data_IF_173576030342
#
_entry.id   IF_173576030342
#
_cell.length_a   1.000
_cell.length_b   1.000
_cell.length_c   1.000
_cell.angle_alpha   90.00
_cell.angle_beta   90.00
_cell.angle_gamma   90.00
#
_symmetry.space_group_name_H-M   'P 1'
#
loop_
_entity.id
_entity.type
_entity.pdbx_description
1 polymer ?
#
# COMPACT_ATOMS: atom_id res chain seq x y z
N UNK A 1 -14.87 -24.21 9.94
CA UNK A 1 -13.33 -25.15 9.31
C UNK A 1 -13.19 -25.09 7.85
N UNK A 2 -11.57 -24.18 7.69
CA UNK A 2 -11.07 -24.40 6.39
C UNK A 2 -11.57 -25.81 5.49
N UNK A 3 -11.68 -26.21 4.63
CA UNK A 3 -12.35 -27.19 4.21
C UNK A 3 -11.14 -28.10 3.49
N UNK A 4 -10.04 -26.66 2.51
CA UNK A 4 -8.80 -26.95 1.88
C UNK A 4 -8.14 -25.85 1.84
N UNK A 5 -6.66 -26.38 2.35
CA UNK A 5 -5.42 -25.61 2.60
C UNK A 5 -4.41 -25.59 1.01
N UNK A 6 -4.03 -24.61 0.46
CA UNK A 6 -3.62 -24.73 -1.13
C UNK A 6 -2.03 -24.37 -0.53
N UNK A 7 -0.85 -24.84 -0.79
CA UNK A 7 0.83 -24.52 -0.84
C UNK A 7 1.34 -24.71 -1.97
N UNK A 8 1.39 -23.35 -2.58
CA UNK A 8 1.81 -23.13 -4.24
C UNK A 8 3.52 -23.52 -3.70
N UNK A 9 3.97 -23.98 -4.30
CA UNK A 9 5.76 -24.21 -4.57
C UNK A 9 6.24 -23.08 -5.66
N UNK A 10 5.68 -22.32 -6.60
CA UNK A 10 5.81 -21.42 -7.33
C UNK A 10 4.71 -20.62 -7.86
N UNK A 11 5.14 -19.51 -8.17
CA UNK A 11 4.29 -18.16 -8.38
C UNK A 11 3.42 -19.13 -9.72
N UNK A 12 3.37 -19.92 -10.91
CA UNK A 12 2.85 -20.50 -11.83
C UNK A 12 1.76 -21.17 -11.11
N UNK A 13 2.18 -21.96 -10.34
CA UNK A 13 1.17 -22.84 -9.12
C UNK A 13 0.52 -21.88 -8.42
N UNK A 14 0.80 -20.71 -7.98
CA UNK A 14 -0.21 -20.07 -7.28
C UNK A 14 -1.42 -19.58 -7.59
N UNK A 15 -1.02 -19.38 -9.19
CA UNK A 15 -1.72 -18.08 -10.22
C UNK A 15 -2.66 -19.40 -10.88
N UNK A 16 -2.32 -20.79 -11.25
CA UNK A 16 -3.37 -21.86 -11.64
C UNK A 16 -3.63 -22.23 -9.98
N UNK A 17 -3.56 -22.17 -8.63
CA UNK A 17 -4.26 -22.57 -7.52
C UNK A 17 -5.21 -21.63 -7.64
N UNK A 18 -4.77 -20.25 -7.75
CA UNK A 18 -5.68 -19.29 -7.78
C UNK A 18 -7.01 -19.22 -8.47
N UNK A 19 -6.82 -19.19 -10.02
CA UNK A 19 -7.36 -19.04 -10.49
C UNK A 19 -8.00 -18.01 -10.34
N UNK A 20 -9.88 -18.00 -10.55
CA UNK A 20 -10.58 -16.72 -10.58
C UNK A 20 -10.98 -16.14 -9.21
N UNK A 21 -10.02 -16.67 -8.16
CA UNK A 21 -10.05 -16.12 -6.94
C UNK A 21 -11.56 -16.40 -6.04
N UNK A 22 -12.59 -17.20 -6.52
CA UNK A 22 -13.73 -17.06 -6.71
C UNK A 22 -13.85 -18.40 -4.77
N UNK A 23 -13.87 -17.54 -3.64
CA UNK A 23 -13.84 -18.59 -2.50
C UNK A 23 -12.65 -18.92 -1.86
N UNK A 24 -11.35 -18.31 -2.75
CA UNK A 24 -10.23 -18.13 -2.31
C UNK A 24 -9.49 -17.19 -0.95
N UNK A 25 -9.11 -17.73 -0.19
CA UNK A 25 -9.08 -16.58 0.68
C UNK A 25 -7.12 -17.05 1.11
N UNK A 26 -6.66 -15.33 0.43
CA UNK A 26 -5.16 -15.57 0.34
C UNK A 26 -4.82 -15.00 1.29
N UNK A 27 -3.65 -15.74 2.20
CA UNK A 27 -2.87 -15.71 3.32
C UNK A 27 -1.33 -15.60 2.76
N UNK A 28 -1.30 -14.35 2.81
CA UNK A 28 0.21 -13.77 2.56
C UNK A 28 1.33 -13.67 3.65
N UNK A 29 0.89 -12.48 4.91
CA UNK A 29 2.52 -12.85 5.79
C UNK A 29 1.31 -13.51 6.76
N UNK A 30 0.16 -13.07 6.86
CA UNK A 30 -0.88 -13.61 7.89
C UNK A 30 -1.42 -12.60 8.94
N UNK A 31 -0.45 -11.45 8.91
CA UNK A 31 -0.57 -10.27 10.06
C UNK A 31 -1.94 -9.57 10.32
N UNK A 32 -2.92 -10.03 9.25
CA UNK A 32 -4.07 -9.49 9.13
C UNK A 32 -4.96 -11.05 9.49
N UNK A 33 -4.65 -12.02 8.47
CA UNK A 33 -5.97 -12.81 8.18
C UNK A 33 -5.79 -13.66 9.39
N UNK A 34 -5.16 -14.36 9.97
CA UNK A 34 -4.75 -14.85 10.67
C UNK A 34 -5.36 -14.96 12.11
N UNK A 35 -5.30 -13.61 12.48
CA UNK A 35 -6.52 -13.36 13.46
C UNK A 35 -8.07 -13.05 13.55
N UNK A 36 -8.24 -12.55 12.10
CA UNK A 36 -10.03 -12.55 11.65
C UNK A 36 -9.86 -13.80 11.91
N UNK A 37 -9.15 -14.79 11.29
CA UNK A 37 -9.58 -16.83 11.46
C UNK A 37 -9.62 -16.59 13.26
N UNK A 38 -8.45 -16.64 13.44
CA UNK A 38 -8.64 -17.03 15.12
C UNK A 38 -10.07 -16.48 15.83
N UNK A 39 -10.02 -15.58 15.62
CA UNK A 39 -11.12 -14.97 16.23
C UNK A 39 -12.43 -14.90 15.85
N UNK A 40 -12.65 -15.96 14.94
CA UNK A 40 -14.21 -16.28 13.75
C UNK A 40 -14.67 -15.62 13.07
N UNK A 41 -13.85 -14.46 12.97
CA UNK A 41 -14.19 -13.55 11.72
C UNK A 41 -14.08 -13.43 10.75
N UNK A 42 -13.32 -14.68 10.12
CA UNK A 42 -13.77 -14.85 8.43
C UNK A 42 -13.31 -16.41 8.86
N UNK A 43 -14.02 -16.54 7.84
CA UNK A 43 -13.98 -18.52 8.00
C UNK A 43 -13.46 -19.00 6.91
N UNK A 44 -12.61 -19.13 6.31
CA UNK A 44 -12.06 -19.48 4.90
C UNK A 44 -12.42 -20.93 4.33
N UNK A 45 -13.08 -21.04 3.61
CA UNK A 45 -13.41 -22.34 2.49
C UNK A 45 -12.01 -23.11 2.51
N UNK A 46 -11.27 -21.65 1.25
CA UNK A 46 -10.01 -22.26 0.59
C UNK A 46 -9.62 -21.28 1.66
N UNK A 47 -7.71 -21.76 1.72
CA UNK A 47 -6.82 -20.86 1.76
C UNK A 47 -5.87 -20.59 1.30
N UNK A 48 -5.33 -19.85 -0.08
CA UNK A 48 -3.99 -20.02 -0.42
C UNK A 48 -3.14 -19.50 0.15
N UNK A 49 -2.02 -20.36 0.95
CA UNK A 49 -0.79 -19.70 1.77
C UNK A 49 0.34 -19.53 0.57
N UNK A 50 0.97 -18.30 0.08
CA UNK A 50 1.59 -17.76 -0.22
C UNK A 50 3.17 -17.92 0.04
N UNK A 51 3.04 -18.76 1.18
CA UNK A 51 4.70 -18.21 1.76
C UNK A 51 5.70 -18.79 1.22
N UNK A 52 5.46 -20.17 0.21
CA UNK A 52 6.60 -20.69 -0.86
C UNK A 52 6.66 -20.50 -2.24
N UNK A 53 5.69 -19.67 -2.47
CA UNK A 53 5.32 -19.22 -4.01
C UNK A 53 6.10 -18.53 -4.87
N UNK A 54 7.28 -18.36 -4.21
CA UNK A 54 8.08 -17.53 -5.01
C UNK A 54 8.11 -15.93 -5.22
N UNK A 55 7.26 -15.68 -4.38
CA UNK A 55 6.81 -14.08 -4.91
C UNK A 55 7.33 -12.96 -4.38
N UNK A 56 8.47 -12.94 -3.54
CA UNK A 56 9.11 -12.50 -2.83
C UNK A 56 10.43 -11.98 -3.28
N UNK A 57 11.12 -11.06 -2.77
CA UNK A 57 12.17 -10.18 -3.59
C UNK A 57 12.26 -8.92 -4.32
N UNK A 58 13.60 -8.46 -4.07
CA UNK A 58 13.81 -6.90 -4.93
C UNK A 58 14.86 -7.47 -6.52
N UNK A 59 14.63 -7.15 -7.32
CA UNK A 59 15.04 -7.35 -8.66
C UNK A 59 15.22 -5.66 -9.40
N UNK A 60 16.08 -5.55 -10.33
CA UNK A 60 15.99 -4.64 -11.20
C UNK A 60 16.32 -5.86 -12.14
N UNK A 61 15.01 -5.11 -13.16
CA UNK A 61 14.34 -5.11 -14.61
C UNK A 61 13.96 -4.57 -15.59
N UNK A 62 14.66 -4.51 -16.52
CA UNK A 62 15.07 -3.43 -17.80
C UNK A 62 14.72 -1.59 -17.69
N UNK A 63 15.25 -0.89 -16.60
CA UNK A 63 14.96 0.34 -16.04
C UNK A 63 13.84 0.22 -14.67
N UNK A 64 13.78 -0.77 -14.20
CA UNK A 64 12.67 -0.73 -13.19
C UNK A 64 13.13 -1.52 -12.05
N UNK A 65 12.51 -0.72 -10.98
CA UNK A 65 12.68 -2.28 -10.02
C UNK A 65 11.38 -2.87 -9.69
N UNK A 66 11.24 -3.83 -9.76
CA UNK A 66 10.40 -5.06 -9.26
C UNK A 66 10.17 -5.66 -8.05
N UNK A 67 9.19 -5.14 -7.13
CA UNK A 67 9.32 -5.97 -5.76
C UNK A 67 8.32 -7.27 -5.78
N UNK A 68 8.28 -8.28 -5.13
CA UNK A 68 7.80 -9.30 -5.44
C UNK A 68 6.53 -8.77 -4.47
N UNK A 69 5.12 -9.56 -4.65
CA UNK A 69 4.30 -8.96 -3.62
C UNK A 69 4.62 -9.49 -1.82
N UNK A 70 5.29 -11.20 -2.04
CA UNK A 70 5.57 -11.46 -1.01
C UNK A 70 6.85 -10.91 -0.10
N UNK A 71 7.68 -10.16 -0.41
CA UNK A 71 8.62 -9.31 -0.01
C UNK A 71 8.36 -9.14 1.37
N UNK A 72 8.69 -9.56 2.59
CA UNK A 72 8.67 -8.72 3.99
C UNK A 72 8.99 -7.04 3.65
N UNK A 73 8.22 -6.67 3.93
CA UNK A 73 7.73 -4.69 4.41
C UNK A 73 9.24 -4.84 5.18
N UNK A 74 9.57 -5.31 6.52
CA UNK A 74 11.38 -5.72 6.39
C UNK A 74 12.22 -5.56 5.92
N UNK A 75 12.01 -5.98 4.45
CA UNK A 75 13.02 -5.99 3.49
C UNK A 75 13.27 -4.44 2.64
N UNK A 76 12.27 -3.57 3.35
CA UNK A 76 12.08 -2.43 2.25
C UNK A 76 12.38 -1.15 3.53
N UNK A 77 12.77 -1.44 5.03
CA UNK A 77 13.60 -0.59 5.79
C UNK A 77 14.63 0.15 5.46
N UNK A 78 15.78 -0.65 4.74
CA UNK A 78 16.62 0.28 4.03
C UNK A 78 17.02 -0.06 2.49
N UNK A 79 15.60 0.47 2.15
CA UNK A 79 15.41 0.43 0.03
C UNK A 79 15.91 1.73 -0.21
N UNK A 80 16.83 1.48 -1.27
CA UNK A 80 17.06 3.04 -1.91
C UNK A 80 16.46 4.29 -2.34
N UNK A 81 15.16 3.70 -2.06
CA UNK A 81 13.87 4.48 -2.40
C UNK A 81 13.53 5.18 -1.00
N UNK A 82 14.14 6.26 -0.80
CA UNK A 82 14.05 6.98 0.76
C UNK A 82 12.58 6.90 1.68
N UNK A 83 11.57 7.03 0.90
CA UNK A 83 10.04 7.05 1.12
C UNK A 83 9.23 5.73 1.45
N UNK A 84 10.00 5.22 0.18
CA UNK A 84 9.52 3.70 0.68
C UNK A 84 10.16 3.25 2.32
N UNK A 85 11.62 3.47 2.45
CA UNK A 85 12.11 3.05 3.54
C UNK A 85 11.56 3.61 4.67
N UNK A 86 11.39 4.96 4.57
CA UNK A 86 10.60 5.70 5.62
C UNK A 86 9.46 5.27 6.36
N UNK A 87 8.43 5.02 5.36
CA UNK A 87 7.36 4.32 5.21
C UNK A 87 7.27 3.00 5.78
N UNK A 88 8.28 2.17 5.56
CA UNK A 88 8.49 0.57 6.20
C UNK A 88 8.60 1.06 7.67
N UNK A 89 9.47 1.57 7.83
CA UNK A 89 10.02 1.59 9.35
C UNK A 89 8.72 2.18 10.45
N UNK A 90 8.15 2.90 9.94
CA UNK A 90 6.84 3.31 10.72
C UNK A 90 5.36 2.44 10.44
N UNK A 91 5.79 1.21 10.07
CA UNK A 91 4.57 -0.10 9.85
C UNK A 91 4.98 -0.59 10.70
N UNK A 92 3.96 -0.86 12.23
CA UNK A 92 3.91 -1.54 13.51
C UNK A 92 5.08 -1.86 14.14
N UNK A 93 5.67 -3.21 14.57
CA UNK A 93 6.73 -3.20 14.91
C UNK A 93 7.38 -4.22 13.94
N UNK A 94 8.93 -4.70 14.52
CA UNK A 94 9.88 -5.57 13.95
C UNK A 94 9.29 -6.84 13.42
N UNK A 95 8.40 -7.47 14.57
CA UNK A 95 7.54 -9.09 14.05
C UNK A 95 7.04 -8.86 13.49
N UNK A 96 6.09 -7.75 13.28
CA UNK A 96 4.99 -7.74 12.34
C UNK A 96 5.74 -7.45 10.97
N UNK A 97 6.71 -6.21 10.70
CA UNK A 97 7.40 -6.09 9.56
C UNK A 97 8.10 -7.13 8.93
N UNK A 98 8.69 -8.36 9.58
CA UNK A 98 9.32 -9.40 8.73
C UNK A 98 8.64 -10.53 8.54
N UNK A 99 6.66 -10.47 9.45
CA UNK A 99 5.67 -11.40 9.14
C UNK A 99 4.83 -10.68 7.18
N UNK A 100 4.67 -9.65 7.82
CA UNK A 100 3.72 -8.58 6.74
C UNK A 100 4.39 -8.34 5.71
N UNK A 101 3.70 -8.40 4.21
CA UNK A 101 4.34 -8.17 2.91
C UNK A 101 3.90 -7.25 2.68
N UNK A 102 4.22 -6.95 1.29
CA UNK A 102 4.38 -5.79 0.12
C UNK A 102 2.91 -5.55 -0.38
N UNK A 103 2.37 -6.75 -1.02
CA UNK A 103 1.13 -7.48 -1.83
C UNK A 103 0.36 -7.29 -0.51
N UNK A 104 0.83 -7.93 0.75
CA UNK A 104 0.00 -7.83 1.96
C UNK A 104 -0.52 -6.44 2.38
N UNK A 105 0.30 -5.78 2.55
CA UNK A 105 0.50 -4.45 3.51
C UNK A 105 -0.91 -3.62 1.87
N UNK A 106 -0.26 -3.62 0.87
CA UNK A 106 -1.19 -3.04 -0.18
C UNK A 106 -2.23 -3.56 -0.20
N UNK A 107 -3.05 -4.81 -0.51
CA UNK A 107 -4.23 -5.44 -0.34
C UNK A 107 -5.15 -5.66 0.99
N UNK A 108 -4.38 -4.56 1.96
CA UNK A 108 -4.94 -4.48 3.52
C UNK A 108 -6.28 -3.75 3.24
N UNK A 109 -7.94 -4.73 4.20
CA UNK A 109 -8.88 -4.24 3.57
C UNK A 109 -8.82 -2.52 4.83
N UNK A 110 -9.63 -1.76 4.20
CA UNK A 110 -10.31 -0.78 5.04
C UNK A 110 -11.34 -1.63 6.06
N UNK A 111 -10.73 -1.06 7.40
CA UNK A 111 -11.25 -2.01 8.47
C UNK A 111 -12.42 -0.53 8.72
N UNK A 112 -13.24 -1.24 9.42
CA UNK A 112 -14.20 -0.40 10.34
C UNK A 112 -13.65 0.80 11.37
N UNK A 113 -12.35 0.35 12.13
CA UNK A 113 -11.85 0.90 12.78
C UNK A 113 -10.44 1.52 12.30
N UNK A 114 -9.75 1.38 11.21
CA UNK A 114 -8.95 2.05 10.53
C UNK A 114 -8.37 1.75 8.92
N UNK A 115 -7.88 2.54 8.59
CA UNK A 115 -7.36 2.15 6.94
C UNK A 115 -5.59 1.49 7.60
N UNK A 116 -5.64 0.31 7.02
CA UNK A 116 -4.69 -0.72 7.18
C UNK A 116 -3.47 -0.33 6.13
N UNK A 117 -3.21 0.17 4.89
CA UNK A 117 -2.75 0.20 3.90
C UNK A 117 -1.30 1.17 4.04
N UNK A 118 -0.47 1.15 4.62
CA UNK A 118 0.59 2.39 4.55
C UNK A 118 1.56 2.70 3.67
N UNK A 119 1.26 1.67 2.84
CA UNK A 119 2.69 1.41 1.77
C UNK A 119 1.72 2.52 0.21
N UNK A 120 -0.10 2.13 0.53
CA UNK A 120 -0.05 2.68 -0.65
C UNK A 120 0.15 4.35 -0.93
N UNK A 121 0.35 5.39 -0.43
CA UNK A 121 0.47 6.35 -0.43
C UNK A 121 1.97 6.66 -1.22
N UNK A 122 3.00 6.27 -0.69
CA UNK A 122 4.41 6.06 -0.95
C UNK A 122 4.19 5.31 -2.91
N UNK A 123 3.85 4.19 -2.12
CA UNK A 123 3.68 3.99 -4.41
C UNK A 123 2.86 4.44 -5.06
N UNK A 124 1.55 4.96 -4.49
CA UNK A 124 1.25 6.22 -5.20
C UNK A 124 1.76 7.50 -5.48
N UNK A 125 2.66 7.90 -4.97
CA UNK A 125 3.40 8.78 -5.27
C UNK A 125 4.79 8.91 -6.37
N UNK A 126 5.19 7.74 -6.05
CA UNK A 126 6.51 7.29 -6.94
C UNK A 126 5.35 7.02 -8.35
N UNK A 127 4.33 6.60 -8.67
CA UNK A 127 3.81 6.38 -9.70
C UNK A 127 4.09 4.70 -10.34
N UNK A 128 3.82 4.07 -9.19
CA UNK A 128 4.34 2.43 -8.98
C UNK A 128 3.08 1.77 -9.79
N UNK A 129 3.70 0.69 -10.31
CA UNK A 129 2.23 0.03 -11.03
C UNK A 129 2.39 -1.37 -10.20
N UNK A 130 1.07 -2.04 -10.39
CA UNK A 130 0.80 -3.40 -9.54
C UNK A 130 0.40 -4.17 -10.76
N UNK A 131 1.48 -5.70 -10.72
CA UNK A 131 1.00 -6.69 -11.77
C UNK A 131 0.09 -7.81 -10.92
N UNK A 132 -0.91 -7.71 -11.24
CA UNK A 132 -2.13 -8.83 -10.63
C UNK A 132 -2.39 -9.91 -12.16
N UNK A 133 -3.10 -10.87 -11.39
CA UNK A 133 -3.61 -11.72 -11.61
C UNK A 133 -5.36 -12.52 -11.26
N UNK A 134 -6.33 -13.09 -11.52
CA UNK A 134 -7.64 -13.67 -11.40
C UNK A 134 -8.90 -13.28 -12.39
N UNK A 135 -9.97 -13.07 -12.33
CA UNK A 135 -11.32 -12.93 -12.74
C UNK A 135 -10.39 -12.25 -13.88
N UNK A 136 -10.56 -12.50 -15.49
CA UNK A 136 -10.20 -10.75 -16.89
C UNK A 136 -8.96 -11.65 -16.58
N UNK A 137 -7.83 -12.59 -16.00
CA UNK A 137 -6.49 -12.61 -16.35
C UNK A 137 -5.61 -11.84 -15.66
N UNK A 138 -4.13 -11.66 -16.08
CA UNK A 138 -3.30 -10.51 -15.57
C UNK A 138 -3.81 -9.23 -16.24
N UNK A 139 -2.90 -8.51 -15.29
CA UNK A 139 -3.05 -7.23 -15.41
C UNK A 139 -2.03 -6.18 -14.74
N UNK A 140 -1.66 -5.23 -15.58
CA UNK A 140 -0.73 -3.94 -15.04
C UNK A 140 -1.04 -2.96 -15.09
N UNK A 141 -1.35 -2.36 -13.80
CA UNK A 141 -2.45 -0.66 -13.79
C UNK A 141 -1.38 -0.10 -12.83
N UNK A 142 -1.10 1.22 -12.58
CA UNK A 142 -1.36 1.80 -11.33
C UNK A 142 -1.93 1.94 -10.24
N UNK A 143 -1.09 1.99 -9.23
CA UNK A 143 -1.17 1.98 -7.75
C UNK A 143 -2.89 2.51 -7.60
N UNK A 144 -3.03 3.71 -8.07
CA UNK A 144 -3.86 4.19 -7.58
C UNK A 144 -5.29 4.07 -7.69
N UNK A 145 -4.98 3.48 -9.48
CA UNK A 145 -6.10 2.62 -9.98
C UNK A 145 -6.51 1.26 -9.37
N UNK A 146 -5.95 0.47 -8.91
CA UNK A 146 -5.51 -0.55 -8.36
C UNK A 146 -6.38 -0.42 -7.23
N UNK A 147 -6.03 0.50 -6.18
CA UNK A 147 -6.62 1.05 -4.92
C UNK A 147 -8.02 1.54 -4.94
N UNK A 148 -8.25 2.44 -6.16
CA UNK A 148 -9.35 2.56 -6.08
C UNK A 148 -10.79 2.06 -6.52
N UNK A 149 -10.00 0.34 -7.66
CA UNK A 149 -10.96 0.03 -8.28
C UNK A 149 -11.31 -0.97 -6.82
N UNK A 150 -12.15 -2.16 -7.78
CA UNK A 150 -12.79 -3.35 -7.12
C UNK A 150 -11.44 -4.32 -7.37
N UNK A 151 -10.59 -4.68 -6.05
CA UNK A 151 -9.83 -5.79 -5.66
C UNK A 151 -10.23 -7.01 -5.36
N UNK A 152 -11.57 -7.63 -5.43
CA UNK A 152 -12.09 -8.49 -5.05
C UNK A 152 -11.16 -9.65 -6.07
N UNK A 153 -11.11 -10.82 -5.71
CA UNK A 153 -10.89 -11.70 -6.55
C UNK A 153 -9.32 -11.55 -7.47
N UNK A 154 -8.27 -10.55 -6.96
CA UNK A 154 -7.46 -9.90 -7.48
C UNK A 154 -5.84 -10.42 -6.40
N UNK A 155 -4.86 -11.40 -7.01
CA UNK A 155 -3.71 -11.67 -6.21
C UNK A 155 -2.71 -10.82 -6.91
N UNK A 156 -2.33 -10.14 -6.44
CA UNK A 156 -1.08 -9.63 -6.64
C UNK A 156 0.34 -10.24 -6.67
N UNK A 157 0.75 -9.62 -7.51
CA UNK A 157 2.54 -10.55 -8.19
C UNK A 157 3.49 -9.47 -7.53
N UNK A 158 3.12 -8.87 -8.26
CA UNK A 158 4.50 -7.67 -7.92
C UNK A 158 3.83 -6.09 -8.10
N UNK A 159 4.65 -5.54 -7.87
CA UNK A 159 4.70 -4.02 -7.53
C UNK A 159 6.52 -3.27 -8.57
N UNK A 160 6.18 -2.41 -9.90
CA UNK A 160 7.15 -2.20 -10.53
C UNK A 160 6.88 -0.76 -10.37
N UNK A 161 8.44 -0.61 -10.06
CA UNK A 161 8.66 1.05 -10.29
C UNK A 161 9.98 1.93 -11.36
N UNK A 162 9.79 2.83 -12.09
CA UNK A 162 10.56 3.51 -12.60
C UNK A 162 11.79 3.59 -11.72
N UNK A 163 13.32 3.04 -12.57
CA UNK A 163 13.88 3.50 -11.88
C UNK A 163 14.97 5.13 -12.53
N UNK A 164 14.30 6.07 -12.07
CA UNK A 164 14.07 7.29 -12.36
C UNK A 164 14.70 8.10 -10.86
N UNK A 165 15.64 9.21 -10.95
CA UNK A 165 15.82 9.75 -9.46
C UNK A 165 14.55 10.67 -9.51
N UNK A 166 14.32 10.84 -8.24
CA UNK A 166 13.57 11.44 -7.81
C UNK A 166 13.32 12.30 -6.21
N UNK A 167 13.50 13.57 -6.11
CA UNK A 167 12.97 14.42 -4.96
C UNK A 167 12.06 13.74 -4.17
N UNK A 168 12.08 13.27 -2.86
CA UNK A 168 10.57 12.92 -2.17
C UNK A 168 10.24 13.75 -1.18
N UNK A 169 9.25 14.15 -0.10
CA UNK A 169 8.91 15.01 0.65
C UNK A 169 8.96 14.28 2.19
N UNK A 170 9.61 12.89 2.23
CA UNK A 170 9.48 12.29 3.38
C UNK A 170 8.33 11.92 3.89
N UNK A 171 7.83 10.79 4.78
CA UNK A 171 6.76 10.89 5.72
C UNK A 171 5.62 12.31 6.21
N UNK A 172 4.89 12.63 5.88
CA UNK A 172 4.32 13.52 6.44
C UNK A 172 3.44 12.65 7.38
N UNK A 173 3.73 11.84 8.16
CA UNK A 173 2.82 10.87 8.77
C UNK A 173 2.44 11.16 10.29
N UNK A 174 1.22 11.42 10.80
CA UNK A 174 0.72 11.61 11.98
C UNK A 174 0.13 10.36 12.75
N UNK A 175 0.70 10.13 14.04
CA UNK A 175 -0.16 9.02 14.56
C UNK A 175 -0.04 9.30 15.96
N UNK A 176 -0.85 8.48 17.11
CA UNK A 176 -0.91 8.53 18.28
C UNK A 176 -0.21 8.12 19.12
N UNK A 177 0.81 6.94 18.39
CA UNK A 177 1.95 6.42 19.17
C UNK A 177 2.47 5.46 17.99
N UNK A 178 4.17 4.91 18.64
CA UNK A 178 5.12 4.41 17.75
C UNK A 178 4.07 2.83 17.20
N UNK A 179 3.29 2.26 17.65
CA UNK A 179 3.16 1.32 17.03
C UNK A 179 1.18 1.51 16.82
N UNK A 180 0.71 2.51 16.22
CA UNK A 180 -0.73 2.91 15.84
C UNK A 180 -0.51 3.33 14.42
N UNK A 181 -1.75 3.10 13.92
CA UNK A 181 -1.80 3.43 12.94
C UNK A 181 -2.05 4.71 12.11
N UNK A 182 -2.00 5.06 11.08
CA UNK A 182 -1.84 6.48 10.83
C UNK A 182 -2.96 7.24 11.15
N UNK A 183 -2.98 8.30 11.65
CA UNK A 183 -4.18 9.21 11.52
C UNK A 183 -4.42 9.89 10.31
N UNK A 184 -3.47 10.26 9.47
CA UNK A 184 -3.51 10.84 8.20
C UNK A 184 -1.77 11.06 8.02
N UNK A 185 -1.45 10.55 6.74
CA UNK A 185 -0.46 10.54 6.08
C UNK A 185 -0.36 11.50 4.74
N UNK A 186 0.72 12.50 4.61
CA UNK A 186 1.03 12.81 2.84
C UNK A 186 2.26 12.43 2.78
N UNK A 187 2.48 12.50 1.08
CA UNK A 187 3.37 12.26 0.19
C UNK A 187 3.86 12.60 -0.64
N UNK A 188 5.14 12.92 -0.99
CA UNK A 188 4.74 13.16 -2.53
C UNK A 188 6.58 13.09 -3.14
N UNK A 189 6.47 13.01 -4.26
CA UNK A 189 7.51 13.03 -5.58
C UNK A 189 7.66 14.02 -6.19
N UNK A 190 8.59 14.23 -6.49
CA UNK A 190 8.93 14.71 -8.01
C UNK A 190 9.64 14.29 -8.76
N UNK A 191 9.78 13.33 -10.00
CA UNK A 191 10.33 13.08 -10.95
C UNK A 191 11.61 13.74 -11.76
N UNK A 192 12.97 13.85 -11.59
CA UNK A 192 14.04 14.38 -12.02
C UNK A 192 13.91 14.52 -13.47
N UNK A 193 13.09 13.58 -14.31
CA UNK A 193 13.08 13.66 -15.74
C UNK A 193 12.44 14.70 -16.24
N UNK A 194 11.30 14.88 -15.27
CA UNK A 194 9.72 15.49 -16.39
C UNK A 194 9.22 16.30 -15.47
N UNK A 195 10.29 16.75 -13.95
CA UNK A 195 9.58 17.57 -13.51
C UNK A 195 7.90 17.26 -12.54
N UNK A 196 7.54 16.18 -13.13
CA UNK A 196 6.17 15.86 -12.43
C UNK A 196 6.09 15.82 -11.08
N UNK A 197 5.06 16.37 -10.43
CA UNK A 197 4.94 16.25 -9.03
C UNK A 197 3.77 14.95 -8.58
N UNK A 198 3.78 14.16 -7.60
CA UNK A 198 2.95 13.24 -7.44
C UNK A 198 2.53 13.53 -5.94
N UNK A 199 1.73 13.36 -5.42
CA UNK A 199 0.76 13.83 -3.88
C UNK A 199 -0.12 12.54 -3.74
N UNK A 200 0.14 12.15 -2.91
CA UNK A 200 -0.77 10.76 -1.73
C UNK A 200 -1.21 10.69 -0.52
N UNK A 201 -2.30 10.92 0.11
CA UNK A 201 -2.50 10.54 1.66
C UNK A 201 -3.23 9.59 1.94
N UNK A 202 -2.71 8.73 2.90
CA UNK A 202 -3.32 7.79 3.44
C UNK A 202 -3.62 8.12 4.46
N UNK A 203 -4.79 7.42 5.43
CA UNK A 203 -5.39 7.51 6.87
C UNK A 203 -6.77 8.31 6.53
N UNK A 204 -6.83 8.63 5.40
CA UNK A 204 -7.99 9.59 5.18
C UNK A 204 -9.43 8.87 4.15
N UNK A 205 -9.36 8.42 3.63
CA UNK A 205 -10.29 7.35 2.64
C UNK A 205 -10.39 5.99 3.01
N UNK A 206 -11.09 4.98 2.46
CA UNK A 206 -10.50 3.35 2.79
C UNK A 206 -9.45 3.04 2.61
N UNK A 207 -9.01 3.52 1.29
CA UNK A 207 -7.98 3.20 0.98
C UNK A 207 -6.52 4.73 0.47
N UNK A 208 -5.58 4.77 0.15
CA UNK A 208 -4.76 5.79 -0.52
C UNK A 208 -5.07 6.95 -1.81
N UNK A 209 -5.15 7.77 -1.33
CA UNK A 209 -5.95 8.55 -2.36
C UNK A 209 -4.65 9.49 -3.21
N UNK A 210 -4.40 9.88 -4.51
CA UNK A 210 -3.58 10.65 -5.10
C UNK A 210 -4.17 12.20 -4.86
N UNK A 211 -3.92 13.05 -4.40
CA UNK A 211 -4.03 14.74 -4.36
C UNK A 211 -3.87 15.47 -5.36
N UNK A 212 -4.81 15.17 -6.58
CA UNK A 212 -4.66 15.67 -8.05
C UNK A 212 -4.87 16.95 -8.20
N UNK A 213 -5.90 17.55 -7.21
CA UNK A 213 -6.39 19.24 -7.27
C UNK A 213 -4.94 20.14 -6.68
N UNK A 214 -4.09 18.97 -5.79
CA UNK A 214 -3.30 19.60 -4.75
C UNK A 214 -1.96 20.11 -5.93
N UNK A 215 -1.74 18.78 -6.58
CA UNK A 215 -0.38 19.09 -7.83
C UNK A 215 -0.43 19.65 -8.95
N UNK A 216 -2.05 20.01 -9.23
CA UNK A 216 -2.58 21.44 -10.34
C UNK A 216 -2.59 22.95 -9.66
N UNK A 217 -2.32 22.90 -8.45
CA UNK A 217 -3.47 24.34 -7.92
C UNK A 217 -1.75 24.40 -6.83
N UNK A 218 -1.08 23.59 -6.71
CA UNK A 218 -0.11 23.63 -5.64
C UNK A 218 -0.08 24.62 -4.01
N UNK A 219 -1.85 24.58 -3.95
CA UNK A 219 -2.29 24.94 -2.93
C UNK A 219 -2.66 23.71 -1.73
N UNK A 220 -2.62 23.95 -0.45
CA UNK A 220 -2.66 23.17 0.41
C UNK A 220 -3.87 23.08 1.29
N UNK A 221 -4.85 24.27 0.87
CA UNK A 221 -6.13 24.38 1.30
C UNK A 221 -6.57 23.45 0.14
N UNK A 222 -6.37 23.31 -0.92
CA UNK A 222 -7.36 22.39 -2.48
C UNK A 222 -7.13 21.10 -1.41
N UNK A 223 -6.57 20.94 -0.59
CA UNK A 223 -6.54 18.86 -0.45
C UNK A 223 -8.30 18.53 0.08
N UNK A 224 -8.95 19.26 0.74
CA UNK A 224 -10.34 18.57 0.80
C UNK A 224 -11.16 18.28 -0.71
N UNK A 225 -10.78 19.11 -1.85
CA UNK A 225 -11.47 18.34 -2.60
C UNK A 225 -11.35 17.57 -3.26
N UNK A 226 -10.05 16.93 -3.24
CA UNK A 226 -9.57 15.52 -2.92
C UNK A 226 -9.75 14.06 -2.54
N UNK A 227 -9.99 14.66 -1.46
CA UNK A 227 -10.17 13.42 -0.29
C UNK A 227 -11.85 14.06 0.99
N UNK A 228 -12.40 13.08 0.90
CA UNK A 228 -13.35 13.19 2.01
C UNK A 228 -13.05 12.51 3.41
N UNK A 229 -12.57 12.60 4.73
CA UNK A 229 -12.45 12.35 5.62
C UNK A 229 -13.13 11.93 6.41
N UNK A 230 -13.19 10.32 6.98
CA UNK A 230 -14.28 9.54 7.74
C UNK A 230 -13.81 9.58 8.82
N UNK A 231 -14.91 9.32 10.26
CA UNK A 231 -14.76 9.36 11.45
C UNK A 231 -13.91 7.65 11.51
N UNK A 232 -13.53 7.44 12.35
CA UNK A 232 -12.75 6.06 12.40
C UNK A 232 -12.56 5.74 14.22
N UNK A 233 -12.16 4.65 14.56
CA UNK A 233 -11.68 4.44 15.98
C UNK A 233 -10.32 5.05 16.02
N UNK A 234 -9.23 5.84 15.26
CA UNK A 234 -8.16 6.61 15.14
C UNK A 234 -8.30 7.72 15.26
N UNK A 235 -8.88 8.38 14.10
CA UNK A 235 -9.41 9.66 14.52
C UNK A 235 -10.78 10.27 14.20
N UNK A 236 -11.42 11.50 14.60
CA UNK A 236 -12.57 11.86 13.86
C UNK A 236 -12.27 12.72 12.44
N UNK A 237 -13.28 12.66 11.12
CA UNK A 237 -13.09 13.51 10.11
C UNK A 237 -12.78 14.71 10.16
N UNK A 238 -13.19 15.84 11.52
CA UNK A 238 -13.16 17.19 11.78
C UNK A 238 -11.48 16.85 12.26
N UNK A 239 -11.12 16.35 12.82
CA UNK A 239 -9.16 15.94 13.08
C UNK A 239 -8.94 16.45 11.79
N UNK A 240 -8.64 15.51 10.69
CA UNK A 240 -8.25 14.93 9.51
C UNK A 240 -8.34 16.02 9.08
N UNK A 241 -9.70 16.90 8.46
CA UNK A 241 -9.65 17.81 7.91
C UNK A 241 -8.77 18.85 8.03
N UNK A 242 -9.11 19.27 9.22
CA UNK A 242 -8.30 20.63 9.93
C UNK A 242 -6.29 20.42 10.17
N UNK A 243 -6.34 19.10 9.94
CA UNK A 243 -4.42 18.94 10.02
C UNK A 243 -3.80 18.65 8.70
N UNK A 244 -5.04 18.35 7.65
CA UNK A 244 -4.66 17.86 6.31
C UNK A 244 -4.24 19.28 5.16
N UNK A 245 -4.07 20.15 5.62
CA UNK A 245 -3.52 21.18 4.79
C UNK A 245 -2.15 21.78 5.64
N UNK A 246 -2.35 21.53 6.59
CA UNK A 246 -0.69 21.85 7.08
C UNK A 246 0.22 20.59 6.83
N UNK A 247 -0.11 19.52 6.60
CA UNK A 247 0.44 17.90 5.95
C UNK A 247 1.24 18.40 4.85
N UNK A 248 0.42 18.60 3.95
CA UNK A 248 0.18 19.15 2.41
C UNK A 248 1.20 20.44 2.51
N UNK A 249 1.22 21.04 2.89
CA UNK A 249 2.30 21.99 3.01
C UNK A 249 3.56 21.76 3.57
N UNK A 250 3.78 20.63 4.89
CA UNK A 250 4.62 20.50 5.33
C UNK A 250 5.20 19.70 3.85
N UNK A 251 4.57 18.62 3.08
CA UNK A 251 5.15 18.00 1.65
C UNK A 251 5.91 18.80 0.61
N UNK A 252 4.86 19.89 0.70
CA UNK A 252 5.57 20.51 -0.76
C UNK A 252 6.48 21.74 -0.34
N UNK A 253 6.94 21.87 0.47
CA UNK A 253 8.05 22.52 1.47
C UNK A 253 9.32 21.80 1.47
N UNK A 254 9.07 20.92 1.64
CA UNK A 254 10.28 19.56 1.86
C UNK A 254 10.40 19.54 0.20
N UNK A 255 9.90 19.58 -0.76
CA UNK A 255 10.06 19.01 -1.71
C UNK A 255 10.76 20.10 -2.65
N UNK A 256 10.38 21.49 -2.50
CA UNK A 256 11.29 22.31 -2.76
C UNK A 256 12.59 23.05 -2.20
N UNK A 257 13.15 22.08 -1.01
CA UNK A 257 14.44 22.62 -0.17
C UNK A 257 14.98 21.78 -0.77
N UNK A 258 15.11 20.10 -1.37
CA UNK A 258 15.44 19.28 -1.83
C UNK A 258 15.92 19.25 -3.57
#
# INVERSE_FOLDING_TARGET
MTDQVLLPTSADEAISQYGNGDGVTIVAGGTIVLPEIAAGRLVPTQALMLHRAGLDGVRSDGGRTVIGAMTPVQALTDHAVEILAQTARHIADAEVRRSATVGGNLCAPAAADAQRGDLGAPLIALGARVRSTGAGGERVEPVEDFLAGDRTGRLVLEIELDDVERRTSGDGLRRRHAHSYAIAAVVGAVRSDTGELRLAAAGVAPTAVRLRTVEQTRNAEDVLRDVRPVDDAVASAAYRSAILPKLVREALDRLERT
#
